data_IF_176167742394
#
_entry.id   IF_176167742394
#
_cell.length_a   1.000
_cell.length_b   1.000
_cell.length_c   1.000
_cell.angle_alpha   90.00
_cell.angle_beta   90.00
_cell.angle_gamma   90.00
#
_symmetry.space_group_name_H-M   'P 1'
#
loop_
_entity.id
_entity.type
_entity.pdbx_description
1 polymer ?
#
# COMPACT_ATOMS: atom_id res chain seq x y z
N UNK A 1 -4.40 -6.57 -8.78
CA UNK A 1 -3.84 -7.52 -8.78
C UNK A 1 -3.32 -7.69 -10.08
N UNK A 2 -3.77 -7.40 -11.32
CA UNK A 2 -3.21 -7.17 -12.36
C UNK A 2 -1.87 -6.88 -12.30
N UNK A 3 -1.39 -5.41 -12.15
CA UNK A 3 -0.36 -4.94 -12.01
C UNK A 3 0.46 -5.45 -11.14
N UNK A 4 0.15 -5.65 -9.95
CA UNK A 4 0.77 -6.87 -8.68
C UNK A 4 1.24 -8.64 -9.64
N UNK A 5 0.95 -8.44 -10.69
CA UNK A 5 0.97 -9.96 -11.03
C UNK A 5 0.70 -11.07 -10.53
N UNK A 6 -0.36 -10.56 -9.73
CA UNK A 6 -1.11 -11.87 -8.95
C UNK A 6 -2.40 -12.85 -9.46
N UNK A 7 -2.84 -11.74 -10.49
CA UNK A 7 -3.93 -11.99 -12.11
C UNK A 7 -3.21 -11.94 -12.93
N UNK A 8 -3.54 -12.94 -13.88
CA UNK A 8 -3.34 -13.05 -15.49
C UNK A 8 -4.77 -12.42 -15.84
N UNK A 9 -4.70 -11.07 -17.19
CA UNK A 9 -5.72 -10.27 -17.81
C UNK A 9 -6.08 -11.34 -18.63
N UNK A 10 -7.65 -11.32 -19.11
CA UNK A 10 -8.56 -12.39 -19.53
C UNK A 10 -8.15 -11.85 -21.42
N UNK A 11 -7.41 -10.54 -21.47
CA UNK A 11 -7.15 -10.51 -22.68
C UNK A 11 -6.43 -9.00 -23.26
N UNK A 12 -5.61 -8.64 -23.96
CA UNK A 12 -4.77 -7.24 -23.64
C UNK A 12 -3.23 -8.12 -23.11
N UNK A 13 -2.36 -6.84 -22.87
CA UNK A 13 -1.58 -7.07 -21.95
C UNK A 13 -0.88 -6.01 -20.93
N UNK A 14 -0.36 -6.17 -20.26
CA UNK A 14 0.23 -5.00 -19.24
C UNK A 14 1.57 -5.49 -18.97
N UNK A 15 2.33 -3.77 -19.05
CA UNK A 15 3.79 -3.81 -19.07
C UNK A 15 3.93 -3.30 -17.92
N UNK A 16 5.03 -3.82 -16.93
CA UNK A 16 5.38 -2.83 -15.95
C UNK A 16 7.07 -3.07 -15.34
N UNK A 17 7.60 -2.19 -15.41
CA UNK A 17 8.95 -1.99 -14.97
C UNK A 17 9.20 -1.50 -13.94
N UNK A 18 10.10 -2.03 -13.49
CA UNK A 18 11.02 -2.15 -11.91
C UNK A 18 10.38 -2.67 -10.64
N UNK A 19 10.57 -2.37 -9.31
CA UNK A 19 10.13 -3.74 -8.73
C UNK A 19 8.38 -3.13 -7.65
N UNK A 20 7.70 -3.91 -7.74
CA UNK A 20 6.28 -3.36 -7.58
C UNK A 20 5.98 -4.21 -6.28
N UNK A 21 5.88 -3.50 -5.09
CA UNK A 21 5.59 -3.44 -3.86
C UNK A 21 3.96 -3.52 -3.32
N UNK A 22 3.31 -4.24 -3.46
CA UNK A 22 1.92 -3.75 -2.84
C UNK A 22 1.52 -4.78 -1.35
N UNK A 23 0.38 -3.60 -1.23
CA UNK A 23 0.32 -3.52 0.30
C UNK A 23 -1.74 -3.98 0.16
N UNK A 24 -1.91 -4.94 -0.86
CA UNK A 24 -3.20 -5.39 -1.02
C UNK A 24 -3.31 -5.99 0.24
N UNK A 25 -2.91 -6.87 0.53
CA UNK A 25 -3.18 -7.62 1.64
C UNK A 25 -1.90 -7.84 2.38
N UNK A 26 -1.75 -6.68 3.60
CA UNK A 26 -0.92 -6.62 4.97
C UNK A 26 -0.84 -7.94 5.36
N UNK A 27 0.21 -8.92 5.17
CA UNK A 27 0.96 -10.21 5.86
C UNK A 27 0.29 -11.16 4.84
N UNK A 28 -0.38 -10.97 4.18
CA UNK A 28 -1.45 -12.71 3.80
C UNK A 28 0.33 -13.39 3.01
N UNK A 29 1.31 -12.89 2.89
CA UNK A 29 2.21 -13.63 2.41
C UNK A 29 3.52 -13.53 3.81
N UNK A 30 3.16 -13.48 4.75
CA UNK A 30 3.75 -14.49 5.91
C UNK A 30 3.15 -15.73 6.66
N UNK A 31 4.70 -16.34 6.42
CA UNK A 31 4.57 -17.84 7.25
C UNK A 31 4.39 -17.23 8.69
N UNK A 32 3.27 -17.99 9.60
CA UNK A 32 2.80 -17.82 10.53
C UNK A 32 3.60 -18.49 11.46
N UNK A 33 4.38 -19.37 11.14
CA UNK A 33 5.44 -20.18 11.84
C UNK A 33 6.56 -19.89 11.96
N UNK A 34 7.22 -18.94 11.22
CA UNK A 34 8.32 -18.41 11.18
C UNK A 34 8.37 -16.99 11.88
N UNK A 35 9.28 -17.02 12.80
CA UNK A 35 9.78 -15.41 13.36
C UNK A 35 9.18 -14.32 12.33
N UNK A 36 9.30 -12.93 13.13
CA UNK A 36 9.40 -11.75 12.27
C UNK A 36 10.01 -11.52 11.35
N UNK A 37 11.60 -11.80 11.79
CA UNK A 37 13.14 -12.11 10.98
C UNK A 37 13.17 -13.11 9.97
N UNK A 38 12.45 -14.08 9.95
CA UNK A 38 12.44 -14.88 8.65
C UNK A 38 12.02 -14.46 7.94
N UNK A 39 10.51 -13.70 8.11
CA UNK A 39 8.98 -12.90 7.50
C UNK A 39 9.51 -12.19 6.51
N UNK A 40 10.71 -11.26 7.14
CA UNK A 40 11.19 -10.36 6.59
C UNK A 40 12.48 -10.38 5.51
N UNK A 41 13.28 -11.94 5.98
CA UNK A 41 13.63 -12.39 4.30
C UNK A 41 13.15 -12.62 3.14
N UNK A 42 11.80 -13.95 4.12
CA UNK A 42 11.18 -14.36 3.25
C UNK A 42 10.29 -13.18 2.13
N UNK A 43 9.93 -12.25 2.73
CA UNK A 43 8.96 -11.19 1.58
C UNK A 43 10.19 -10.83 0.91
N UNK A 44 11.66 -9.89 1.50
CA UNK A 44 12.56 -9.59 0.64
C UNK A 44 13.07 -10.52 -0.48
N UNK A 45 12.94 -11.30 -0.15
CA UNK A 45 13.34 -12.40 -1.80
C UNK A 45 11.96 -12.30 -2.42
N UNK A 46 10.82 -12.52 -2.00
CA UNK A 46 10.00 -12.28 -2.82
C UNK A 46 9.44 -11.23 -3.58
N UNK A 47 10.26 -10.16 -3.37
CA UNK A 47 10.32 -8.48 -3.65
C UNK A 47 11.58 -8.24 -4.59
N UNK A 48 12.42 -9.60 -4.74
CA UNK A 48 13.56 -9.65 -5.60
C UNK A 48 14.83 -9.15 -5.02
N UNK A 49 14.58 -8.82 -3.84
CA UNK A 49 16.23 -8.07 -2.61
C UNK A 49 16.98 -9.60 -2.93
N UNK A 50 17.94 -9.70 -2.63
CA UNK A 50 19.54 -10.27 -2.08
C UNK A 50 19.49 -10.46 -0.71
N UNK A 51 19.84 -11.39 -0.08
CA UNK A 51 20.30 -11.44 1.17
C UNK A 51 20.86 -10.35 1.81
N UNK A 52 21.92 -10.27 1.28
CA UNK A 52 22.54 -8.94 1.30
C UNK A 52 22.33 -8.11 1.45
N UNK A 53 21.14 -7.28 0.43
CA UNK A 53 20.26 -6.15 0.28
C UNK A 53 19.47 -6.43 1.60
N UNK A 54 18.67 -7.48 1.85
CA UNK A 54 17.81 -7.34 3.27
C UNK A 54 18.36 -7.46 4.31
N UNK A 55 19.91 -7.97 4.54
CA UNK A 55 20.29 -7.58 5.75
C UNK A 55 20.57 -5.97 6.07
N UNK A 56 21.09 -5.26 5.10
CA UNK A 56 21.76 -4.22 5.10
C UNK A 56 20.41 -2.77 5.08
N UNK A 57 18.78 -3.57 4.87
CA UNK A 57 17.26 -2.52 5.65
C UNK A 57 17.07 -3.50 6.31
N UNK A 58 17.70 -4.23 7.42
CA UNK A 58 16.63 -5.20 8.51
C UNK A 58 16.52 -4.28 9.24
N UNK A 59 17.75 -3.16 10.17
CA UNK A 59 17.75 -2.22 10.75
C UNK A 59 16.31 -1.41 10.62
N UNK A 60 16.34 -0.70 9.25
CA UNK A 60 15.51 0.31 8.84
C UNK A 60 14.29 -0.33 9.14
N UNK A 61 13.66 -1.67 8.41
CA UNK A 61 12.56 -2.35 8.92
C UNK A 61 12.38 -2.76 10.14
N UNK A 62 12.96 -3.16 11.11
CA UNK A 62 12.48 -3.04 12.20
C UNK A 62 12.25 -2.23 13.11
N UNK A 63 13.18 -1.07 13.06
CA UNK A 63 13.23 0.35 13.14
C UNK A 63 11.81 1.06 13.15
N UNK A 64 11.05 0.45 11.90
CA UNK A 64 10.14 1.62 11.37
C UNK A 64 8.75 0.98 11.54
N UNK A 65 8.81 -0.76 11.95
CA UNK A 65 8.00 -1.50 12.49
C UNK A 65 7.42 -1.43 14.00
N UNK A 66 8.48 -1.36 14.07
CA UNK A 66 8.54 -1.03 16.23
C UNK A 66 7.54 -2.05 16.84
N UNK A 67 8.11 -3.07 16.82
CA UNK A 67 7.82 -4.40 17.48
C UNK A 67 8.27 -5.16 18.77
N UNK A 68 9.71 -3.65 18.57
CA UNK A 68 10.64 -4.94 19.71
C UNK A 68 11.05 -6.28 19.71
N UNK A 69 11.51 -6.61 20.65
CA UNK A 69 11.55 -8.14 20.80
C UNK A 69 10.80 -9.31 20.23
N UNK A 70 9.59 -8.75 20.16
CA UNK A 70 9.14 -9.55 19.03
C UNK A 70 9.15 -10.04 17.24
N UNK A 71 10.25 -9.21 17.08
CA UNK A 71 10.85 -9.89 15.49
C UNK A 71 11.64 -11.21 15.83
N UNK A 72 11.94 -11.56 16.90
CA UNK A 72 12.21 -13.04 17.23
C UNK A 72 11.39 -13.82 17.62
N UNK A 73 10.14 -13.60 17.88
CA UNK A 73 9.35 -14.47 17.80
C UNK A 73 8.24 -14.89 16.36
N UNK A 74 7.80 -16.45 16.45
CA UNK A 74 6.91 -16.53 15.95
C UNK A 74 5.80 -15.76 15.29
N UNK A 75 5.24 -15.28 14.06
CA UNK A 75 4.35 -14.54 13.95
C UNK A 75 2.84 -14.99 14.07
N UNK A 76 2.52 -16.15 14.62
CA UNK A 76 1.19 -16.58 14.89
C UNK A 76 1.34 -15.69 16.61
N UNK A 77 2.01 -15.42 17.15
CA UNK A 77 1.47 -15.03 18.51
C UNK A 77 2.02 -13.22 18.27
N UNK A 78 1.96 -12.47 16.99
CA UNK A 78 1.63 -11.66 16.81
C UNK A 78 0.33 -10.67 16.75
N UNK A 79 -0.14 -9.46 17.28
CA UNK A 79 -1.25 -8.99 17.05
C UNK A 79 -1.24 -8.57 16.15
N UNK A 80 -3.00 -8.56 15.43
CA UNK A 80 -3.05 -7.55 14.21
C UNK A 80 -2.50 -6.39 13.24
N UNK A 81 -2.31 -5.65 14.52
CA UNK A 81 -1.74 -4.41 14.78
C UNK A 81 -0.06 -4.66 14.78
N UNK A 82 0.53 -5.67 14.98
CA UNK A 82 2.14 -6.11 14.78
C UNK A 82 2.39 -6.57 13.52
N UNK A 83 1.62 -7.83 13.15
CA UNK A 83 1.90 -7.90 12.05
C UNK A 83 1.50 -7.29 10.87
N UNK A 84 0.68 -5.86 10.62
CA UNK A 84 0.56 -5.23 9.65
C UNK A 84 1.62 -3.66 10.01
N UNK A 85 2.05 -3.64 11.37
CA UNK A 85 3.23 -2.70 11.08
C UNK A 85 4.61 -3.07 10.55
N UNK A 86 4.75 -4.68 10.66
CA UNK A 86 5.94 -5.10 9.95
C UNK A 86 5.44 -5.85 8.67
N UNK A 87 4.26 -5.88 8.31
CA UNK A 87 4.18 -6.11 6.76
C UNK A 87 4.22 -4.52 6.09
N UNK A 88 3.94 -3.73 6.61
CA UNK A 88 3.73 -2.36 5.89
C UNK A 88 5.42 -1.78 5.72
N UNK A 89 6.42 -2.10 7.00
CA UNK A 89 7.67 -1.97 6.96
C UNK A 89 8.53 -2.77 5.88
N UNK A 90 8.56 -3.47 5.68
CA UNK A 90 8.74 -4.79 4.84
C UNK A 90 9.06 -4.20 3.02
N UNK A 91 7.18 -3.36 3.11
CA UNK A 91 7.17 -3.11 1.63
C UNK A 91 7.34 -1.68 1.22
N UNK A 92 7.84 -1.00 2.17
CA UNK A 92 8.24 0.38 2.14
C UNK A 92 9.28 0.78 2.14
N UNK A 93 10.30 -0.54 3.01
CA UNK A 93 11.58 -0.19 3.07
C UNK A 93 12.72 -1.15 1.85
N UNK A 94 11.66 -1.68 1.36
CA UNK A 94 12.49 -1.98 0.09
C UNK A 94 12.91 -1.09 -1.34
N UNK A 95 12.58 0.04 -1.17
CA UNK A 95 12.71 0.47 -2.28
C UNK A 95 12.56 0.54 -3.38
N UNK A 96 11.00 0.28 -3.45
CA UNK A 96 10.22 -0.15 -4.36
C UNK A 96 9.97 0.91 -5.58
N UNK A 97 10.21 0.82 -6.91
CA UNK A 97 9.59 1.81 -8.32
C UNK A 97 8.29 1.73 -8.34
N UNK A 98 7.52 0.74 -7.89
CA UNK A 98 5.91 1.05 -7.82
C UNK A 98 5.59 0.61 -6.70
N UNK A 99 4.69 1.28 -6.25
CA UNK A 99 4.11 1.39 -4.47
C UNK A 99 2.52 0.62 -4.79
N UNK A 100 2.15 0.06 -4.51
CA UNK A 100 0.19 -0.36 -4.92
C UNK A 100 0.09 -0.16 -3.07
N UNK A 101 -1.16 0.38 -3.05
CA UNK A 101 -2.03 0.83 -1.69
C UNK A 101 -3.40 0.64 -1.51
N UNK A 102 -3.88 -0.59 -1.50
CA UNK A 102 -5.39 -0.50 -1.67
C UNK A 102 -5.99 -0.92 0.11
N UNK A 103 -6.59 0.31 -0.07
CA UNK A 103 -7.45 0.32 1.47
C UNK A 103 -6.25 0.09 3.22
N UNK A 104 -5.49 -0.21 2.81
CA UNK A 104 -4.01 -0.84 4.16
C UNK A 104 -3.82 0.61 4.59
N UNK A 105 -4.22 1.84 4.99
CA UNK A 105 -3.83 2.91 5.38
C UNK A 105 -4.68 3.15 7.04
N UNK A 106 -5.88 2.61 6.68
CA UNK A 106 -6.78 2.60 7.74
C UNK A 106 -6.49 1.65 8.72
N UNK A 107 -5.55 1.04 9.08
CA UNK A 107 -4.98 0.34 9.88
C UNK A 107 -3.88 0.95 10.96
N UNK A 108 -3.90 0.23 12.37
CA UNK A 108 -2.97 0.47 13.35
C UNK A 108 -3.26 2.09 14.06
N UNK A 109 -3.23 2.42 14.79
CA UNK A 109 -3.01 3.73 15.63
C UNK A 109 -2.68 4.45 15.05
N UNK A 110 -3.50 5.88 15.78
CA UNK A 110 -3.15 7.31 15.19
C UNK A 110 -1.76 7.51 14.69
N UNK A 111 -1.22 7.32 15.27
CA UNK A 111 0.55 7.71 15.43
C UNK A 111 1.15 6.82 14.57
N UNK A 112 1.03 5.11 14.10
CA UNK A 112 1.08 4.34 13.12
C UNK A 112 1.02 4.81 11.89
N UNK A 113 -0.18 5.19 11.33
CA UNK A 113 -1.01 5.76 10.50
C UNK A 113 -0.37 7.29 10.28
N UNK A 114 0.02 7.94 10.58
CA UNK A 114 0.94 9.49 10.97
C UNK A 114 2.30 8.77 10.04
N UNK A 115 3.05 8.08 10.98
CA UNK A 115 4.00 7.39 10.54
C UNK A 115 4.24 6.65 8.94
N UNK A 116 2.89 5.60 8.77
CA UNK A 116 2.69 5.81 7.08
C UNK A 116 2.81 6.65 6.18
N UNK A 117 1.81 7.56 6.80
CA UNK A 117 1.53 8.79 5.76
C UNK A 117 3.05 9.51 5.21
N UNK A 118 3.28 9.80 6.22
CA UNK A 118 5.28 10.45 6.01
C UNK A 118 6.33 9.67 5.52
N UNK A 119 5.95 8.24 5.63
CA UNK A 119 6.92 7.22 4.62
C UNK A 119 6.22 7.50 3.15
N UNK A 120 4.98 7.26 2.51
CA UNK A 120 4.49 7.49 1.76
C UNK A 120 4.87 8.65 0.66
N UNK A 121 4.82 9.76 1.59
CA UNK A 121 5.18 11.00 1.03
C UNK A 121 6.69 11.33 0.88
N UNK A 122 7.30 10.76 1.88
CA UNK A 122 8.71 10.51 1.26
C UNK A 122 9.43 9.47 0.11
N UNK A 123 8.64 8.35 0.09
CA UNK A 123 8.61 7.82 -1.20
C UNK A 123 8.12 8.17 -2.58
N UNK A 124 7.28 8.99 -2.64
CA UNK A 124 6.51 9.70 -3.78
C UNK A 124 7.85 10.80 -4.03
N UNK A 125 8.30 11.34 -3.25
CA UNK A 125 9.44 12.44 -3.06
C UNK A 125 10.67 12.15 -3.84
N UNK A 126 11.24 10.39 -3.79
CA UNK A 126 12.00 9.67 -4.29
C UNK A 126 11.82 9.38 -5.35
N UNK A 127 10.49 9.81 -6.58
CA UNK A 127 10.09 9.44 -7.26
C UNK A 127 9.50 8.05 -7.58
N UNK A 128 8.86 7.40 -6.46
CA UNK A 128 8.37 6.01 -6.50
C UNK A 128 6.77 6.27 -7.01
N UNK A 129 6.22 5.77 -7.96
CA UNK A 129 5.58 5.77 -8.58
C UNK A 129 4.27 4.68 -7.63
N UNK A 130 3.65 5.79 -7.15
CA UNK A 130 2.68 5.64 -6.22
C UNK A 130 0.38 5.20 -6.94
N UNK A 131 0.31 4.08 -7.06
CA UNK A 131 -1.08 3.78 -6.93
C UNK A 131 -2.19 3.25 -5.64
N UNK A 132 -2.63 4.48 -5.58
CA UNK A 132 -3.17 4.50 -4.34
C UNK A 132 -4.97 4.22 -4.35
N UNK A 133 -5.70 3.23 -4.28
CA UNK A 133 -6.93 2.83 -4.47
C UNK A 133 -7.70 3.17 -2.78
N UNK A 134 -8.83 3.55 -2.63
CA UNK A 134 -9.45 4.18 -1.35
C UNK A 134 -10.63 4.73 -2.07
N UNK A 135 -11.44 4.62 -0.98
CA UNK A 135 -12.84 5.57 -1.17
C UNK A 135 -12.68 7.01 -0.02
N UNK A 136 -11.52 6.75 0.73
CA UNK A 136 -11.60 7.90 1.29
C UNK A 136 -10.83 9.54 0.42
N UNK A 137 -12.16 10.26 0.20
CA UNK A 137 -11.07 11.03 -1.36
C UNK A 137 -10.93 12.32 -0.69
N UNK A 138 -10.32 12.54 0.84
CA UNK A 138 -9.58 13.33 1.51
C UNK A 138 -8.06 13.01 1.46
N UNK A 139 -8.43 11.90 1.47
CA UNK A 139 -6.98 11.30 1.53
C UNK A 139 -5.86 10.96 0.32
N UNK A 140 -7.05 10.59 -0.95
CA UNK A 140 -6.71 11.06 -2.60
C UNK A 140 -6.24 12.01 -2.60
N UNK A 141 -6.99 13.25 -2.78
CA UNK A 141 -6.85 14.50 -2.51
C UNK A 141 -5.61 15.62 -2.28
N UNK A 142 -4.94 14.80 -1.07
CA UNK A 142 -3.96 14.37 -0.23
C UNK A 142 -2.92 14.01 -0.77
N UNK A 143 -2.63 12.94 -1.45
CA UNK A 143 -1.54 12.58 -1.72
C UNK A 143 -1.46 12.36 -3.07
N UNK A 144 -2.52 11.84 -3.98
CA UNK A 144 -2.44 11.73 -5.61
C UNK A 144 -2.35 13.15 -5.63
N UNK A 145 -1.26 13.08 -7.31
CA UNK A 145 -1.62 14.05 -7.96
C UNK A 145 -2.82 14.39 -9.55
N UNK A 146 -3.17 12.98 -10.01
CA UNK A 146 -4.16 12.13 -10.71
C UNK A 146 -4.92 11.26 -9.70
N UNK A 147 -6.15 11.36 -10.34
CA UNK A 147 -7.14 9.91 -9.83
C UNK A 147 -7.56 9.55 -11.10
N UNK A 148 -8.25 8.45 -10.98
CA UNK A 148 -9.14 7.58 -12.03
C UNK A 148 -10.26 7.44 -11.16
N UNK A 149 -11.14 7.35 -11.98
CA UNK A 149 -12.94 6.98 -11.33
C UNK A 149 -12.96 6.23 -12.42
N UNK A 150 -13.41 4.79 -11.90
CA UNK A 150 -13.72 3.70 -12.66
C UNK A 150 -15.33 3.24 -11.90
N UNK A 151 -16.09 3.46 -13.17
CA UNK A 151 -17.80 2.79 -13.07
C UNK A 151 -17.81 1.69 -13.76
N UNK A 152 -18.02 0.48 -13.59
CA UNK A 152 -19.21 -0.66 -14.20
C UNK A 152 -17.99 -1.01 -15.24
N UNK A 153 -16.74 -1.24 -14.55
CA UNK A 153 -15.43 -1.73 -15.31
C UNK A 153 -14.72 -0.72 -16.31
N UNK A 154 -15.40 0.60 -16.51
CA UNK A 154 -15.19 1.75 -17.62
C UNK A 154 -14.46 3.05 -17.14
N UNK A 155 -13.68 3.44 -17.69
CA UNK A 155 -12.97 4.83 -16.78
C UNK A 155 -14.24 5.46 -17.52
N UNK A 156 -14.91 6.18 -16.52
CA UNK A 156 -15.75 7.54 -15.89
C UNK A 156 -15.72 8.98 -16.21
N UNK A 157 -14.30 9.06 -15.81
CA UNK A 157 -13.29 10.27 -15.34
C UNK A 157 -11.63 10.01 -15.15
N UNK A 158 -10.83 10.77 -15.93
CA UNK A 158 -9.63 10.80 -15.64
C UNK A 158 -8.97 12.19 -15.69
N UNK A 159 -7.86 12.36 -14.74
CA UNK A 159 -7.93 13.87 -14.34
C UNK A 159 -6.86 14.06 -12.73
N UNK A 160 -7.30 15.36 -13.02
CA UNK A 160 -6.12 16.11 -11.30
C UNK A 160 -6.84 15.20 -10.37
N UNK A 161 -6.57 15.32 -9.66
CA UNK A 161 -7.59 13.74 -8.32
C UNK A 161 -8.14 15.04 -7.44
N UNK A 162 -8.34 16.68 -7.13
CA UNK A 162 -9.24 17.16 -7.23
C UNK A 162 -10.50 17.37 -7.66
N UNK A 163 -10.24 17.43 -8.76
CA UNK A 163 -11.44 17.51 -9.52
C UNK A 163 -12.54 16.40 -10.14
N UNK A 164 -11.40 14.96 -10.26
CA UNK A 164 -11.83 13.40 -10.30
C UNK A 164 -12.47 13.03 -8.75
N UNK A 165 -12.25 13.46 -7.88
CA UNK A 165 -12.63 13.63 -6.42
C UNK A 165 -14.13 14.41 -6.09
N UNK A 166 -13.95 15.44 -6.52
CA UNK A 166 -15.33 16.51 -6.65
C UNK A 166 -16.25 15.40 -7.48
N UNK A 167 -16.38 15.40 -8.42
CA UNK A 167 -17.43 14.61 -9.05
C UNK A 167 -17.69 13.45 -8.83
N UNK A 168 -16.96 12.55 -8.77
CA UNK A 168 -17.42 11.34 -7.77
C UNK A 168 -17.34 11.43 -6.19
N UNK A 169 -17.39 12.65 -5.76
CA UNK A 169 -18.15 12.85 -4.47
C UNK A 169 -20.05 13.54 -4.86
N UNK A 170 -19.68 14.12 -6.27
CA UNK A 170 -20.58 14.80 -6.84
C UNK A 170 -21.97 13.78 -7.22
N UNK A 171 -21.48 12.76 -7.74
CA UNK A 171 -22.48 11.19 -8.28
C UNK A 171 -22.40 10.64 -6.89
N UNK A 172 -22.03 10.32 -5.85
CA UNK A 172 -22.19 9.79 -4.44
C UNK A 172 -23.40 10.55 -3.88
N UNK A 173 -23.16 11.79 -3.85
CA UNK A 173 -24.50 12.57 -2.91
C UNK A 173 -25.92 12.19 -3.99
N UNK A 174 -25.70 12.17 -5.48
CA UNK A 174 -27.07 12.07 -6.42
C UNK A 174 -27.88 10.52 -6.38
N UNK A 175 -26.91 9.82 -6.17
CA UNK A 175 -27.24 8.37 -6.05
C UNK A 175 -28.28 8.02 -4.76
N UNK A 176 -27.91 8.59 -4.06
CA UNK A 176 -28.18 8.86 -2.29
C UNK A 176 -29.77 9.48 -2.33
N UNK A 177 -30.38 10.34 -3.22
CA UNK A 177 -31.17 11.23 -3.56
C UNK A 177 -31.11 12.59 -2.40
N UNK A 178 -29.82 13.15 -2.26
CA UNK A 178 -29.39 14.07 -1.64
C UNK A 178 -29.10 15.03 -2.29
N UNK A 179 -30.32 16.12 -2.67
CA UNK A 179 -29.70 17.56 -3.15
C UNK A 179 -28.96 17.74 -2.99
N UNK A 180 -28.09 18.87 -3.06
CA UNK A 180 -26.92 19.10 -2.44
C UNK A 180 -27.78 21.26 -3.25
N UNK A 181 -28.49 21.19 -2.26
CA UNK A 181 -28.96 22.92 -2.16
C UNK A 181 -27.59 23.81 -2.54
N UNK A 182 -27.08 24.82 -3.45
CA UNK A 182 -26.18 25.42 -4.13
C UNK A 182 -26.37 26.65 -3.15
#
# INVERSE_FOLDING_TARGET
QLIAKTLQPSSGSIEVHGRVAALLELGAGFNIDFTGRENVFLSGAILGLSQKEMVSRFDEVTAFADIGDFIDQPVKTYSSGMMMRLAFAVNTCVDPDILIVDEALSVGDAPFQSKCFRRLRQLIDQGVSLLFVSHDLGTVRSICSRALWLKDGKTEMWGEAKDVARAYEKYCWQEQGVTLET
#
